data_IF_352355592853
#
_entry.id   IF_352355592853
#
_cell.length_a   1.000
_cell.length_b   1.000
_cell.length_c   1.000
_cell.angle_alpha   90.00
_cell.angle_beta   90.00
_cell.angle_gamma   90.00
#
_symmetry.space_group_name_H-M   'P 1'
#
loop_
_entity.id
_entity.type
_entity.pdbx_description
1 polymer ?
#
# COMPACT_ATOMS: atom_id res chain seq x y z
N UNK A 1 14.13 0.34 8.22
CA UNK A 1 13.40 0.01 6.61
C UNK A 1 12.18 0.75 6.58
N UNK A 2 10.97 0.52 7.51
CA UNK A 2 9.56 1.08 7.12
C UNK A 2 9.70 2.53 7.39
N UNK A 3 9.89 2.78 8.49
CA UNK A 3 10.13 4.23 9.01
C UNK A 3 11.14 5.60 7.79
N UNK A 4 12.30 4.45 7.39
CA UNK A 4 12.81 5.30 6.44
C UNK A 4 11.95 5.33 4.84
N UNK A 5 11.09 4.67 4.61
CA UNK A 5 10.41 4.83 3.18
C UNK A 5 9.56 5.95 4.10
N UNK A 6 8.64 5.88 5.14
CA UNK A 6 7.67 7.21 5.49
C UNK A 6 8.03 8.20 5.32
N UNK A 7 10.06 8.37 6.17
CA UNK A 7 10.73 9.34 5.93
C UNK A 7 10.61 10.14 4.53
N UNK A 8 11.35 9.45 3.54
CA UNK A 8 11.38 9.55 2.40
C UNK A 8 10.45 9.90 1.36
N UNK A 9 9.05 9.67 1.64
CA UNK A 9 8.15 10.13 1.27
C UNK A 9 7.03 11.25 2.05
N UNK A 10 7.10 11.51 2.86
CA UNK A 10 7.32 13.03 3.88
C UNK A 10 8.00 13.75 3.28
N UNK A 11 9.63 13.55 2.96
CA UNK A 11 10.24 14.73 2.69
C UNK A 11 9.92 15.34 1.21
N UNK A 12 9.67 14.30 0.39
CA UNK A 12 9.58 14.49 -1.29
C UNK A 12 8.10 15.33 -1.54
N UNK A 13 7.69 14.34 -0.81
CA UNK A 13 5.80 14.43 -1.38
C UNK A 13 4.87 15.03 0.08
N UNK A 14 5.58 15.64 1.12
CA UNK A 14 4.51 16.21 2.05
C UNK A 14 4.13 14.94 2.90
N UNK A 15 4.03 15.50 4.62
CA UNK A 15 3.31 14.99 5.48
C UNK A 15 1.73 14.44 4.81
N UNK A 16 1.05 15.13 4.01
CA UNK A 16 -0.39 14.50 3.15
C UNK A 16 0.11 12.89 2.70
N UNK A 17 0.98 13.23 1.98
CA UNK A 17 1.13 12.21 1.02
C UNK A 17 2.08 11.04 1.83
N UNK A 18 2.38 11.03 2.87
CA UNK A 18 3.45 10.13 4.06
C UNK A 18 2.24 8.94 4.28
N UNK A 19 2.74 7.39 4.00
CA UNK A 19 2.25 6.46 4.65
C UNK A 19 2.04 6.20 5.56
N UNK A 20 0.79 5.95 6.15
CA UNK A 20 0.66 5.80 8.10
C UNK A 20 0.85 4.25 7.99
N UNK A 21 0.83 3.33 7.28
CA UNK A 21 1.48 2.13 7.61
C UNK A 21 2.41 1.45 6.10
N UNK A 22 3.45 0.99 6.27
CA UNK A 22 4.50 0.31 5.04
C UNK A 22 4.11 -1.21 5.90
N UNK A 23 3.58 -2.17 4.64
CA UNK A 23 3.84 -3.57 4.70
C UNK A 23 4.54 -4.54 3.97
N UNK A 24 5.69 -4.87 4.40
CA UNK A 24 6.73 -5.77 3.66
C UNK A 24 5.94 -7.24 3.19
N UNK A 25 5.37 -7.52 1.85
CA UNK A 25 5.16 -8.69 1.65
C UNK A 25 6.43 -9.76 0.67
N UNK A 26 6.50 -11.31 0.71
CA UNK A 26 7.27 -11.64 -0.40
C UNK A 26 6.79 -11.65 -1.86
N UNK A 27 5.68 -11.15 -2.01
CA UNK A 27 5.62 -11.20 -3.13
C UNK A 27 4.22 -10.29 -3.15
N UNK A 28 3.83 -9.99 -4.43
CA UNK A 28 2.43 -9.07 -4.86
C UNK A 28 1.66 -10.49 -5.34
N UNK A 29 0.22 -10.22 -5.01
CA UNK A 29 -0.65 -10.81 -5.87
C UNK A 29 -0.90 -10.13 -7.43
N UNK A 30 -1.19 -11.06 -8.13
CA UNK A 30 -0.76 -10.80 -9.78
C UNK A 30 -2.60 -10.82 -10.13
N UNK A 31 -2.75 -10.22 -11.47
CA UNK A 31 -3.72 -10.91 -12.30
C UNK A 31 -3.41 -11.71 -13.07
N UNK A 32 -4.27 -12.24 -13.66
CA UNK A 32 -3.90 -14.01 -15.19
C UNK A 32 -3.18 -12.92 -16.18
N UNK A 33 -2.81 -11.76 -16.08
CA UNK A 33 -1.60 -10.64 -17.22
C UNK A 33 -0.28 -10.62 -16.51
N UNK A 34 -0.17 -10.64 -15.46
CA UNK A 34 1.01 -10.61 -14.14
C UNK A 34 1.05 -9.03 -13.99
N UNK A 35 0.32 -8.64 -13.89
CA UNK A 35 0.22 -7.05 -13.45
C UNK A 35 -0.29 -7.05 -11.81
N UNK A 36 0.20 -6.30 -11.15
CA UNK A 36 -0.09 -6.31 -10.19
C UNK A 36 -1.79 -6.39 -9.72
N UNK A 37 -2.41 -7.11 -8.71
CA UNK A 37 -3.90 -7.06 -8.51
C UNK A 37 -4.33 -6.26 -7.55
N UNK A 38 -4.50 -5.18 -7.69
CA UNK A 38 -5.13 -4.13 -6.32
C UNK A 38 -6.23 -4.40 -5.71
N UNK A 39 -7.11 -5.40 -6.49
CA UNK A 39 -8.36 -5.70 -5.79
C UNK A 39 -7.77 -6.84 -4.88
N UNK A 40 -7.18 -7.77 -5.24
CA UNK A 40 -6.56 -8.62 -4.24
C UNK A 40 -5.84 -7.99 -2.92
N UNK A 41 -4.98 -7.18 -3.33
CA UNK A 41 -4.64 -6.35 -1.91
C UNK A 41 -5.29 -6.06 -1.43
N UNK A 42 -5.97 -4.71 -1.58
CA UNK A 42 -7.71 -4.16 -0.67
C UNK A 42 -7.59 -5.34 -0.26
N UNK A 43 -8.85 -6.61 -0.75
CA UNK A 43 -9.28 -7.58 0.12
C UNK A 43 -8.48 -8.23 1.20
N UNK A 44 -7.20 -8.15 1.20
CA UNK A 44 -6.38 -8.41 2.54
C UNK A 44 -5.89 -7.52 3.38
N UNK A 45 -5.69 -6.12 3.04
CA UNK A 45 -5.22 -5.19 4.09
C UNK A 45 -6.17 -4.07 4.15
N UNK A 46 -7.40 -4.05 3.60
CA UNK A 46 -8.32 -2.73 3.70
C UNK A 46 -9.51 -3.91 3.90
N UNK A 47 -9.72 -4.84 5.18
CA UNK A 47 -10.82 -5.52 5.25
C UNK A 47 -11.08 -4.63 6.89
N UNK A 48 -12.63 -4.15 7.43
CA UNK A 48 -12.56 -3.61 8.26
C UNK A 48 -12.68 -1.99 8.24
N UNK A 49 -12.33 -1.63 7.26
CA UNK A 49 -12.52 -0.22 6.54
C UNK A 49 -14.00 0.22 5.90
N UNK A 50 -14.93 1.06 7.16
CA UNK A 50 -16.23 0.97 6.69
C UNK A 50 -15.95 1.79 5.28
N UNK A 51 -15.00 1.97 4.53
CA UNK A 51 -15.25 2.72 3.28
C UNK A 51 -14.58 1.95 2.04
N UNK A 52 -14.78 1.50 1.25
CA UNK A 52 -13.91 0.99 0.37
C UNK A 52 -13.14 2.17 -0.58
N UNK A 53 -12.18 1.99 -1.13
CA UNK A 53 -11.33 3.47 -2.19
C UNK A 53 -10.95 2.28 -3.90
N UNK A 54 -10.95 3.65 -4.63
CA UNK A 54 -10.73 2.72 -5.96
C UNK A 54 -9.64 2.96 -6.42
#
# INVERSE_FOLDING_TARGET
>A
MTAEIQAAVKQRKGSVQAPKRVVVVDSLPLTGLGKPDKKAVRARFWEGAGRAVG
#
